data_IF_748096124925
#
_entry.id   IF_748096124925
#
_cell.length_a   1.000
_cell.length_b   1.000
_cell.length_c   1.000
_cell.angle_alpha   90.00
_cell.angle_beta   90.00
_cell.angle_gamma   90.00
#
_symmetry.space_group_name_H-M   'P 1'
#
loop_
_entity.id
_entity.type
_entity.pdbx_description
1 polymer ?
#
# COMPACT_ATOMS: atom_id res chain seq x y z
N UNK A 1 -80.19 -24.28 -1.39
CA UNK A 1 -79.82 -24.32 -0.16
C UNK A 1 -78.95 -24.23 0.29
N UNK A 2 -78.40 -23.18 1.29
CA UNK A 2 -76.86 -21.94 1.43
C UNK A 2 -75.80 -22.61 1.71
N UNK A 3 -74.88 -21.80 1.85
CA UNK A 3 -73.58 -21.84 2.52
C UNK A 3 -72.80 -22.44 2.45
N UNK A 4 -71.05 -22.02 2.63
CA UNK A 4 -70.73 -20.36 3.18
C UNK A 4 -69.65 -20.11 2.30
N UNK A 5 -69.36 -19.07 1.31
CA UNK A 5 -68.04 -18.55 1.29
C UNK A 5 -67.17 -18.14 2.08
N UNK A 6 -65.39 -18.90 2.62
CA UNK A 6 -64.87 -18.04 3.33
C UNK A 6 -63.56 -17.48 2.69
N UNK A 7 -64.15 -16.14 2.80
CA UNK A 7 -63.46 -15.51 2.10
C UNK A 7 -61.71 -15.23 2.64
N UNK A 8 -60.57 -15.48 2.63
CA UNK A 8 -59.26 -15.58 2.86
C UNK A 8 -58.85 -13.50 2.56
N UNK A 9 -58.73 -12.65 3.66
CA UNK A 9 -58.26 -11.55 3.50
C UNK A 9 -56.88 -11.84 3.57
N UNK A 10 -56.01 -11.93 2.74
CA UNK A 10 -54.36 -11.27 2.23
C UNK A 10 -54.38 -10.12 2.55
N UNK A 11 -54.13 -9.62 3.79
CA UNK A 11 -53.74 -8.09 4.10
C UNK A 11 -52.06 -8.34 3.79
N UNK A 12 -52.06 -8.06 2.37
CA UNK A 12 -50.48 -8.07 1.76
C UNK A 12 -50.25 -6.23 2.25
N UNK A 13 -50.03 -6.66 3.30
CA UNK A 13 -49.29 -4.66 4.03
C UNK A 13 -47.23 -5.28 2.74
N UNK A 14 -47.02 -4.67 1.60
CA UNK A 14 -46.61 -3.94 0.96
C UNK A 14 -45.38 -3.05 2.09
N UNK A 15 -44.81 -3.89 2.68
CA UNK A 15 -43.28 -3.23 2.91
C UNK A 15 -42.83 -2.57 2.05
N UNK A 16 -42.65 -1.67 1.41
CA UNK A 16 -41.24 -1.18 0.62
C UNK A 16 -40.22 -1.22 1.40
N UNK A 17 -39.26 -2.67 1.31
CA UNK A 17 -37.89 -2.44 2.13
C UNK A 17 -37.59 -1.51 1.23
N UNK A 18 -36.95 0.03 1.46
CA UNK A 18 -36.17 0.62 0.78
C UNK A 18 -34.23 -0.38 0.67
N UNK A 19 -34.26 -0.39 -0.39
CA UNK A 19 -32.97 -1.26 -0.83
C UNK A 19 -31.96 0.13 -0.65
N UNK A 20 -31.45 -0.07 0.57
CA UNK A 20 -30.44 1.13 0.97
C UNK A 20 -29.22 1.19 -0.09
N UNK A 21 -29.07 1.86 -1.44
CA UNK A 21 -28.29 1.58 -2.07
C UNK A 21 -26.76 1.97 -1.04
N UNK A 22 -26.13 1.14 -0.23
CA UNK A 22 -24.71 1.11 -0.17
C UNK A 22 -23.92 0.53 -1.47
N UNK A 23 -23.82 0.59 -2.23
CA UNK A 23 -22.69 1.07 -3.28
C UNK A 23 -21.85 2.04 -3.71
N UNK A 24 -21.32 2.95 -2.82
CA UNK A 24 -20.74 4.08 -3.05
C UNK A 24 -19.38 4.60 -1.99
N UNK A 25 -19.58 3.91 -1.24
CA UNK A 25 -17.99 3.52 -0.31
C UNK A 25 -17.24 2.49 -0.88
N UNK A 26 -16.52 2.71 -1.99
CA UNK A 26 -16.00 1.78 -2.69
C UNK A 26 -14.71 1.56 -1.49
N UNK A 27 -14.51 -0.05 -1.64
CA UNK A 27 -13.44 -0.40 -0.18
C UNK A 27 -12.26 0.25 -0.12
N UNK A 28 -11.99 0.70 1.15
CA UNK A 28 -11.06 1.50 1.69
C UNK A 28 -9.61 0.63 0.99
N UNK A 29 -8.55 2.00 0.60
CA UNK A 29 -7.07 1.42 -0.31
C UNK A 29 -6.50 1.27 0.92
N UNK A 30 -5.88 -0.24 0.92
CA UNK A 30 -5.08 -0.70 2.08
C UNK A 30 -3.17 -0.93 1.76
N UNK A 31 -2.48 0.06 1.91
CA UNK A 31 -1.58 0.59 1.50
C UNK A 31 -0.45 -0.17 2.39
N UNK A 32 0.68 -1.00 2.00
CA UNK A 32 1.88 -1.22 3.06
C UNK A 32 2.85 -0.32 2.94
N UNK A 33 3.53 0.19 3.64
CA UNK A 33 4.43 0.86 3.77
C UNK A 33 5.81 0.41 4.94
N UNK A 34 7.18 1.28 4.48
CA UNK A 34 7.84 0.81 5.74
C UNK A 34 8.29 1.26 7.08
N UNK A 35 7.90 0.67 7.75
CA UNK A 35 7.35 1.34 9.67
C UNK A 35 8.80 2.29 9.97
N UNK A 36 10.01 1.85 9.65
CA UNK A 36 11.10 2.80 9.95
C UNK A 36 12.10 3.01 9.09
N UNK A 37 11.74 3.94 7.77
CA UNK A 37 12.46 3.95 6.69
C UNK A 37 12.77 5.58 6.30
N UNK A 38 13.24 6.60 7.19
CA UNK A 38 12.88 8.18 6.95
C UNK A 38 13.76 8.54 5.55
N UNK A 39 13.93 9.21 4.77
CA UNK A 39 12.82 10.14 5.23
C UNK A 39 11.79 9.77 4.62
N UNK A 40 11.55 8.86 3.90
CA UNK A 40 10.08 8.21 2.93
C UNK A 40 9.20 7.49 3.81
N UNK A 41 8.94 7.24 5.00
CA UNK A 41 8.14 6.16 5.69
C UNK A 41 8.52 6.23 7.57
N UNK A 42 7.91 6.75 7.89
CA UNK A 42 7.57 6.40 9.73
C UNK A 42 6.68 6.36 10.43
N UNK A 43 6.26 4.93 11.16
CA UNK A 43 5.12 4.91 12.29
C UNK A 43 4.97 6.00 13.33
N UNK A 44 4.41 6.68 13.20
CA UNK A 44 3.79 7.39 14.30
C UNK A 44 5.04 8.52 14.32
N UNK A 45 5.52 9.00 13.46
CA UNK A 45 6.27 10.36 13.48
C UNK A 45 5.69 11.09 12.38
N UNK A 46 6.15 12.52 12.94
CA UNK A 46 6.09 14.05 12.00
C UNK A 46 7.20 14.96 11.43
N UNK A 47 7.25 14.96 10.01
CA UNK A 47 6.28 14.37 9.30
C UNK A 47 6.43 12.80 8.70
N UNK A 48 5.39 12.06 9.01
CA UNK A 48 5.22 10.76 8.38
C UNK A 48 6.31 10.36 7.10
N UNK A 49 6.08 10.99 6.39
CA UNK A 49 7.36 10.91 5.41
C UNK A 49 6.75 10.78 3.57
N UNK A 50 7.84 10.87 3.07
CA UNK A 50 7.19 11.01 1.41
C UNK A 50 6.40 10.25 0.91
N UNK A 51 6.52 8.36 1.24
CA UNK A 51 5.65 7.70 0.86
C UNK A 51 4.02 7.54 1.18
N UNK A 52 4.34 7.96 2.59
CA UNK A 52 2.77 8.35 3.45
C UNK A 52 1.74 9.30 2.64
N UNK A 53 2.95 10.35 2.36
CA UNK A 53 2.06 11.65 1.55
C UNK A 53 1.42 11.02 0.58
N UNK A 54 2.70 10.13 -0.79
CA UNK A 54 1.92 9.81 -1.85
C UNK A 54 0.80 8.97 -1.42
N UNK A 55 0.80 7.78 -0.71
CA UNK A 55 -0.29 7.02 -0.17
C UNK A 55 -1.88 7.92 -0.16
N UNK A 56 -1.29 8.79 0.89
CA UNK A 56 -2.65 9.42 0.88
C UNK A 56 -3.43 10.44 -0.43
N UNK A 57 -2.32 10.86 -0.87
CA UNK A 57 -2.94 11.72 -2.39
C UNK A 57 -3.63 10.67 -3.37
N UNK A 58 -2.47 9.62 -3.25
CA UNK A 58 -3.51 8.50 -4.44
C UNK A 58 -5.08 7.98 -3.97
N UNK A 59 -5.18 7.85 -2.63
CA UNK A 59 -6.31 7.50 -1.93
C UNK A 59 -7.54 8.69 -2.39
N UNK A 60 -7.41 10.05 -1.97
CA UNK A 60 -8.22 10.97 -2.20
C UNK A 60 -8.56 10.69 -3.65
N UNK A 61 -7.30 10.70 -4.30
CA UNK A 61 -7.41 10.94 -6.10
C UNK A 61 -8.47 9.49 -6.37
N UNK A 62 -8.37 8.95 -5.59
CA UNK A 62 -9.35 7.21 -6.01
C UNK A 62 -10.65 7.59 -5.35
N UNK A 63 -11.11 8.56 -4.22
CA UNK A 63 -11.96 8.67 -3.39
C UNK A 63 -12.28 8.00 -2.48
N UNK A 64 -11.51 7.20 -2.19
CA UNK A 64 -11.04 5.84 -1.10
C UNK A 64 -10.55 6.48 0.71
N UNK A 65 -10.71 5.99 1.50
CA UNK A 65 -10.17 5.93 2.54
C UNK A 65 -8.74 5.59 2.67
N UNK A 66 -8.26 5.77 3.51
CA UNK A 66 -6.07 5.20 3.23
C UNK A 66 -6.69 4.22 4.46
N UNK A 67 -6.22 3.06 5.11
CA UNK A 67 -5.55 2.14 5.60
C UNK A 67 -4.21 1.97 5.78
N UNK A 68 -2.94 2.33 6.55
CA UNK A 68 -1.82 2.40 6.05
C UNK A 68 -1.45 0.55 7.17
N UNK A 69 -1.07 -0.10 6.48
CA UNK A 69 -0.38 -1.50 6.89
C UNK A 69 1.26 -1.34 7.00
N UNK A 70 1.56 -1.10 7.97
CA UNK A 70 3.31 -0.92 8.59
C UNK A 70 3.85 -2.46 8.12
N UNK A 71 4.88 -2.26 7.56
CA UNK A 71 5.85 -3.87 7.12
C UNK A 71 7.27 -3.53 7.63
N UNK A 72 7.97 -4.37 7.38
CA UNK A 72 9.20 -4.30 7.92
C UNK A 72 9.43 -4.94 6.53
N UNK A 73 11.55 -4.66 6.03
CA UNK A 73 12.05 -5.63 5.00
C UNK A 73 13.15 -6.41 6.03
N UNK A 74 13.16 -7.52 5.79
CA UNK A 74 14.02 -8.15 7.16
C UNK A 74 15.24 -8.29 6.28
N UNK A 75 16.66 -8.14 7.02
CA UNK A 75 17.81 -8.56 6.45
C UNK A 75 17.87 -9.82 5.78
N UNK A 76 16.93 -11.08 5.95
CA UNK A 76 16.75 -12.51 5.41
C UNK A 76 16.03 -12.37 4.70
N UNK A 77 16.66 -12.32 3.61
CA UNK A 77 15.31 -12.72 2.17
C UNK A 77 14.61 -11.00 1.67
N UNK A 78 15.31 -9.54 2.50
CA UNK A 78 15.10 -8.03 2.05
C UNK A 78 13.21 -7.88 1.49
N UNK A 79 13.35 -7.43 0.21
CA UNK A 79 11.92 -7.46 -0.40
C UNK A 79 10.85 -8.37 -0.91
N UNK A 80 11.55 -9.56 -1.01
CA UNK A 80 10.94 -10.86 -1.35
C UNK A 80 10.40 -11.06 -0.35
N UNK A 81 10.89 -11.68 0.76
CA UNK A 81 9.61 -11.93 1.70
C UNK A 81 9.00 -10.66 2.02
N UNK A 82 9.27 -9.67 2.21
CA UNK A 82 7.95 -8.21 2.90
C UNK A 82 7.47 -8.45 2.12
N UNK A 83 7.10 -8.31 0.46
CA UNK A 83 5.99 -8.74 -0.56
C UNK A 83 5.26 -9.89 -0.56
N UNK A 84 6.00 -10.97 -0.23
CA UNK A 84 5.38 -12.51 0.12
C UNK A 84 4.55 -11.96 1.30
N UNK A 85 4.98 -11.68 2.19
CA UNK A 85 4.23 -11.34 3.78
C UNK A 85 3.05 -10.41 3.42
N UNK A 86 2.96 -9.59 2.79
CA UNK A 86 2.33 -8.26 2.56
C UNK A 86 1.41 -8.68 1.19
N UNK A 87 1.28 -7.89 0.25
CA UNK A 87 0.83 -7.53 -0.97
C UNK A 87 0.09 -9.12 -1.60
N UNK A 88 1.18 -9.49 -1.65
CA UNK A 88 0.78 -10.96 -1.97
C UNK A 88 -0.05 -12.22 -1.19
N UNK A 89 0.36 -11.86 0.28
CA UNK A 89 -0.61 -12.55 0.81
C UNK A 89 -1.78 -11.72 1.60
N UNK A 90 -2.10 -10.44 0.60
CA UNK A 90 -3.65 -9.45 0.51
C UNK A 90 -4.01 -8.74 1.92
N UNK A 91 -2.70 -8.63 2.75
CA UNK A 91 -2.39 -7.47 3.37
C UNK A 91 -3.28 -6.07 3.32
N UNK A 92 -2.58 -6.01 2.19
CA UNK A 92 -2.65 -4.37 1.16
C UNK A 92 -2.90 -4.68 -0.37
N UNK A 93 -3.07 -3.09 -0.66
CA UNK A 93 -3.74 -3.47 -2.37
C UNK A 93 -2.38 -2.93 -2.88
N UNK A 94 -1.95 -1.74 -2.47
CA UNK A 94 -0.31 -1.22 -2.77
C UNK A 94 0.70 -1.50 -1.91
N UNK A 95 1.60 -1.54 -2.54
CA UNK A 95 2.99 -1.31 -1.60
C UNK A 95 3.92 -0.34 -1.91
N UNK A 96 4.05 0.61 -1.07
CA UNK A 96 4.99 2.04 -1.70
C UNK A 96 6.25 1.80 -1.26
N UNK A 97 6.76 2.59 -1.59
CA UNK A 97 8.36 2.57 -1.56
C UNK A 97 9.74 1.63 -2.22
N UNK A 98 8.46 0.91 -2.97
CA UNK A 98 10.05 0.48 -3.68
C UNK A 98 10.75 0.87 -4.75
N UNK A 99 12.21 0.36 -4.66
CA UNK A 99 13.23 0.91 -5.43
C UNK A 99 12.70 0.54 -7.07
N UNK A 100 12.99 1.19 -7.79
CA UNK A 100 13.17 1.01 -9.22
C UNK A 100 14.48 0.84 -9.58
N UNK A 101 14.39 -0.68 -10.32
CA UNK A 101 15.70 -0.94 -10.91
C UNK A 101 15.81 -2.39 -11.59
N UNK A 102 16.58 -3.12 -12.57
CA UNK A 102 16.27 -3.93 -13.38
C UNK A 102 16.14 -5.33 -12.25
N UNK A 103 16.61 -5.69 -11.45
CA UNK A 103 16.73 -6.32 -10.38
C UNK A 103 15.10 -6.93 -9.64
N UNK A 104 14.75 -5.38 -8.75
CA UNK A 104 13.33 -5.12 -8.66
C UNK A 104 12.30 -5.38 -9.56
N UNK A 105 12.31 -4.76 -10.68
CA UNK A 105 11.34 -5.36 -11.43
C UNK A 105 11.09 -6.90 -11.88
N UNK A 106 12.70 -7.62 -11.96
CA UNK A 106 12.16 -8.94 -12.04
C UNK A 106 11.77 -9.43 -10.32
N UNK A 107 11.95 -9.12 -9.47
CA UNK A 107 11.50 -9.40 -8.34
C UNK A 107 10.10 -9.52 -8.38
N UNK A 108 9.34 -8.32 -8.78
CA UNK A 108 7.96 -7.91 -8.62
C UNK A 108 7.53 -9.09 -9.77
N UNK A 109 7.92 -9.14 -10.92
CA UNK A 109 7.38 -10.08 -11.91
C UNK A 109 7.78 -11.36 -12.04
N UNK A 110 8.39 -12.23 -10.80
CA UNK A 110 8.52 -13.18 -10.19
C UNK A 110 7.09 -13.60 -9.59
N UNK A 111 6.64 -12.21 -9.23
CA UNK A 111 5.96 -12.33 -7.62
C UNK A 111 4.25 -11.90 -8.41
N UNK A 112 4.50 -11.58 -9.71
CA UNK A 112 3.13 -11.78 -10.36
C UNK A 112 2.64 -10.39 -9.90
N UNK A 113 3.59 -8.96 -9.90
CA UNK A 113 3.46 -8.21 -8.81
C UNK A 113 3.26 -6.81 -10.33
N UNK A 114 2.99 -6.02 -10.50
CA UNK A 114 2.86 -4.64 -11.06
C UNK A 114 3.46 -3.30 -10.56
N UNK A 115 4.79 -2.58 -11.39
CA UNK A 115 4.88 -1.07 -10.44
C UNK A 115 4.14 -0.28 -11.12
N UNK A 116 3.95 0.56 -10.48
CA UNK A 116 3.54 1.75 -10.97
C UNK A 116 4.54 2.61 -11.97
N UNK A 117 4.31 3.65 -12.82
CA UNK A 117 5.46 5.11 -13.05
C UNK A 117 6.20 5.09 -11.13
N UNK A 118 7.49 5.36 -11.43
CA UNK A 118 8.10 5.98 -10.42
C UNK A 118 7.58 7.11 -10.18
N UNK A 119 7.35 7.81 -8.76
CA UNK A 119 6.86 8.58 -8.26
C UNK A 119 8.14 9.96 -7.30
N UNK A 120 9.31 8.98 -7.10
CA UNK A 120 10.10 9.75 -7.04
C UNK A 120 11.77 9.30 -7.40
N UNK A 121 12.72 10.44 -7.70
CA UNK A 121 14.07 10.30 -8.20
C UNK A 121 15.00 10.45 -7.27
N UNK A 122 15.93 9.43 -7.02
CA UNK A 122 16.64 9.60 -6.18
C UNK A 122 18.41 9.27 -6.05
N UNK A 123 19.28 9.47 -5.66
CA UNK A 123 20.65 9.14 -6.19
C UNK A 123 21.81 8.57 -5.17
N UNK A 124 22.28 8.36 -4.86
CA UNK A 124 23.33 7.38 -3.75
C UNK A 124 24.40 8.59 -3.72
N UNK A 125 24.78 8.90 -2.59
CA UNK A 125 25.99 9.61 -2.44
C UNK A 125 26.58 9.32 -1.46
N UNK A 126 28.08 9.27 -1.51
CA UNK A 126 29.21 9.04 -0.75
C UNK A 126 29.20 10.41 0.38
N UNK A 127 29.00 9.26 1.97
CA UNK A 127 29.06 10.60 2.76
C UNK A 127 30.46 9.84 3.89
N UNK A 128 31.23 10.70 4.38
CA UNK A 128 32.22 10.86 5.06
C UNK A 128 32.42 11.52 6.73
N UNK A 129 32.98 11.35 7.67
CA UNK A 129 32.90 12.07 8.87
C UNK A 129 32.91 13.39 8.56
N UNK A 130 32.59 14.17 9.12
CA UNK A 130 33.21 15.42 9.16
C UNK A 130 34.46 15.99 9.43
N UNK A 131 35.00 17.09 9.23
CA UNK A 131 36.55 17.13 8.53
C UNK A 131 37.29 15.99 7.83
N UNK A 132 36.86 15.15 7.86
CA UNK A 132 37.55 13.93 6.32
C UNK A 132 37.24 14.69 5.10
N UNK A 133 38.42 14.36 4.42
CA UNK A 133 38.47 14.54 2.66
C UNK A 133 37.36 13.98 2.30
N UNK A 134 36.47 14.86 1.41
CA UNK A 134 35.29 13.95 0.68
C UNK A 134 35.53 12.67 -0.31
N UNK A 135 35.22 11.62 0.06
CA UNK A 135 35.21 10.10 -0.34
C UNK A 135 34.35 10.72 -2.03
N UNK A 136 35.35 10.12 -2.71
CA UNK A 136 34.83 9.75 -4.25
C UNK A 136 34.57 8.29 -4.59
N UNK A 137 34.31 8.26 -5.66
CA UNK A 137 34.06 6.62 -5.89
C UNK A 137 35.49 5.57 -6.05
N UNK A 138 36.51 6.14 -6.34
CA UNK A 138 37.34 5.77 -6.34
C UNK A 138 37.80 5.07 -4.61
N UNK A 139 37.74 5.87 -3.64
CA UNK A 139 37.81 5.26 -2.33
C UNK A 139 36.82 4.50 -1.84
N UNK A 140 36.03 4.48 -2.39
CA UNK A 140 34.57 3.57 -1.93
C UNK A 140 35.02 2.21 -2.56
N UNK A 141 35.46 2.51 -3.98
CA UNK A 141 36.35 0.72 -4.22
C UNK A 141 37.21 -0.22 -3.48
N UNK A 142 38.04 0.72 -2.90
CA UNK A 142 38.96 0.34 -2.02
C UNK A 142 38.77 -0.03 -0.52
N UNK A 143 37.50 0.31 -0.20
CA UNK A 143 36.94 0.24 1.18
C UNK A 143 36.05 -1.26 1.28
N UNK A 144 35.96 -1.65 -0.07
CA UNK A 144 35.31 -2.89 -0.48
C UNK A 144 36.93 -4.26 0.16
N UNK A 145 37.96 -3.81 -0.01
CA UNK A 145 38.68 -5.28 0.69
C UNK A 145 38.83 -5.30 1.96
#
# INVERSE_FOLDING_TARGET
MNMKKTAFLCCGAWLMASAAAQDGAGRGLSACLIEDNPPFSRLAAEPAGIDVEAAQLIAQKLGRTLRIVWVQVPARGGFGKALKESIQSGKCDVFAGIPAGTEMAGELRQRQLAGTRPYLGVGYLLVSAPGSRPAGMADARRARR
#
